data_IF_323275315835
#
_entry.id   IF_323275315835
#
_cell.length_a   1.000
_cell.length_b   1.000
_cell.length_c   1.000
_cell.angle_alpha   90.00
_cell.angle_beta   90.00
_cell.angle_gamma   90.00
#
_symmetry.space_group_name_H-M   'P 1'
#
loop_
_entity.id
_entity.type
_entity.pdbx_description
1 polymer ?
#
# COMPACT_ATOMS: atom_id res chain seq x y z
N UNK A 1 25.22 -29.74 8.42
CA UNK A 1 25.49 -28.02 7.93
C UNK A 1 25.00 -27.28 8.93
N UNK A 2 25.45 -26.55 9.76
CA UNK A 2 24.09 -25.17 10.63
C UNK A 2 23.67 -24.38 9.98
N UNK A 3 22.38 -24.22 9.97
CA UNK A 3 21.47 -23.25 9.14
C UNK A 3 21.35 -22.07 10.40
N UNK A 4 21.98 -21.28 9.82
CA UNK A 4 21.43 -19.88 10.19
C UNK A 4 20.68 -18.90 9.72
N UNK A 5 20.08 -18.41 10.61
CA UNK A 5 18.38 -17.37 9.96
C UNK A 5 19.49 -16.01 9.89
N UNK A 6 19.34 -15.02 8.53
CA UNK A 6 19.61 -14.23 8.77
C UNK A 6 18.41 -13.26 8.52
N UNK A 7 18.29 -12.06 9.71
CA UNK A 7 16.72 -11.47 9.95
C UNK A 7 16.93 -10.33 8.33
N UNK A 8 15.82 -9.83 7.98
CA UNK A 8 15.14 -8.50 7.48
C UNK A 8 15.88 -7.01 7.66
N UNK A 9 16.46 -6.51 7.52
CA UNK A 9 16.48 -5.86 7.51
C UNK A 9 16.39 -4.44 6.44
N UNK A 10 16.45 -3.00 6.52
CA UNK A 10 16.06 -1.79 5.73
C UNK A 10 16.76 -0.91 5.93
N UNK A 11 16.97 -0.02 4.58
CA UNK A 11 17.67 1.22 4.40
C UNK A 11 17.42 2.40 5.01
N UNK A 12 18.39 2.45 6.40
CA UNK A 12 17.89 3.35 6.71
C UNK A 12 17.88 4.96 5.73
N UNK A 13 18.10 5.53 5.10
CA UNK A 13 18.22 6.01 4.02
C UNK A 13 16.71 6.19 3.31
N UNK A 14 16.17 5.23 3.26
CA UNK A 14 15.00 5.03 2.54
C UNK A 14 13.64 4.57 3.50
N UNK A 15 14.55 4.18 5.21
CA UNK A 15 13.38 3.77 5.83
C UNK A 15 13.62 5.28 7.14
N UNK A 16 13.78 6.45 7.15
CA UNK A 16 13.38 7.67 7.51
C UNK A 16 12.13 8.32 7.71
N UNK A 17 11.61 8.50 8.71
CA UNK A 17 10.19 9.36 8.51
C UNK A 17 10.52 10.32 9.91
N UNK A 18 10.01 11.33 9.98
CA UNK A 18 10.32 12.52 10.68
C UNK A 18 9.05 12.27 12.13
N UNK A 19 8.96 12.99 12.67
CA UNK A 19 8.06 12.58 13.63
C UNK A 19 6.86 13.17 12.91
N UNK A 20 5.41 12.61 12.69
CA UNK A 20 4.33 13.13 12.27
C UNK A 20 3.00 12.72 13.05
N UNK A 21 1.97 13.72 13.06
CA UNK A 21 0.75 13.62 13.36
C UNK A 21 0.02 12.68 12.69
N UNK A 22 -1.58 12.23 13.57
CA UNK A 22 -2.15 11.65 12.60
C UNK A 22 -2.76 12.28 11.22
N UNK A 23 -2.85 11.51 10.37
CA UNK A 23 -3.39 12.23 9.10
C UNK A 23 -5.05 12.55 9.20
N UNK A 24 -5.42 13.95 8.96
CA UNK A 24 -6.98 14.20 8.94
C UNK A 24 -8.12 13.38 8.06
N UNK A 25 -6.92 13.18 7.03
CA UNK A 25 -8.05 12.29 5.90
C UNK A 25 -7.54 10.72 5.86
N UNK A 26 -8.19 9.72 6.65
CA UNK A 26 -7.50 8.32 6.58
C UNK A 26 -7.19 7.89 5.09
N UNK A 27 -6.02 7.46 4.86
CA UNK A 27 -5.39 6.97 4.09
C UNK A 27 -4.87 5.84 3.99
N UNK A 28 -4.96 4.89 3.15
CA UNK A 28 -4.58 3.53 3.08
C UNK A 28 -3.30 3.82 1.77
N UNK A 29 -1.80 3.23 2.12
CA UNK A 29 -1.15 3.29 1.38
C UNK A 29 -1.11 1.27 1.18
N UNK A 30 -1.12 1.19 0.09
CA UNK A 30 -0.37 -0.38 -0.16
C UNK A 30 0.41 -0.09 -1.41
N UNK A 31 1.37 -1.92 -1.42
CA UNK A 31 2.17 -2.07 -2.62
C UNK A 31 0.92 -2.62 -3.87
N UNK A 32 1.04 -2.14 -4.82
CA UNK A 32 0.05 -2.67 -5.60
C UNK A 32 1.81 -3.10 -6.94
N UNK A 33 0.67 -4.30 -6.98
CA UNK A 33 1.62 -5.22 -8.53
C UNK A 33 0.14 -6.28 -8.57
N UNK A 34 0.91 -6.85 -9.70
CA UNK A 34 -0.02 -7.37 -10.73
C UNK A 34 0.23 -8.94 -10.38
N UNK A 35 1.29 -9.50 -9.72
CA UNK A 35 1.44 -10.53 -9.13
C UNK A 35 0.48 -11.51 -8.10
N UNK A 36 -0.21 -12.55 -8.44
CA UNK A 36 -1.29 -13.16 -7.84
C UNK A 36 -0.77 -13.48 -6.32
N UNK A 37 0.97 -13.48 -6.19
CA UNK A 37 1.17 -13.93 -4.56
C UNK A 37 0.72 -12.14 -3.75
N UNK A 38 0.85 -11.14 -4.38
CA UNK A 38 0.64 -9.77 -3.81
C UNK A 38 -0.71 -9.45 -3.69
N UNK A 39 -1.90 -10.56 -3.96
CA UNK A 39 -3.25 -10.23 -3.59
C UNK A 39 -3.90 -8.70 -3.82
N UNK A 40 -3.39 -8.24 -4.48
CA UNK A 40 -4.20 -6.97 -5.20
C UNK A 40 -5.63 -6.87 -5.38
N UNK A 41 -6.13 -8.32 -5.49
CA UNK A 41 -7.83 -8.40 -5.88
C UNK A 41 -8.30 -8.18 -4.85
N UNK A 42 -7.61 -8.86 -3.66
CA UNK A 42 -8.31 -8.16 -2.13
C UNK A 42 -8.19 -7.48 -1.14
N UNK A 43 -7.14 -7.28 -1.70
CA UNK A 43 -6.62 -5.12 -1.15
C UNK A 43 -7.49 -4.41 -1.95
N UNK A 44 -8.31 -4.61 -3.27
CA UNK A 44 -9.50 -3.84 -3.87
C UNK A 44 -10.61 -4.48 -2.74
N UNK A 45 -10.95 -5.51 -2.76
CA UNK A 45 -12.10 -5.95 -2.33
C UNK A 45 -12.61 -5.35 -0.51
N UNK A 46 -11.45 -5.20 0.02
CA UNK A 46 -11.21 -5.06 1.37
C UNK A 46 -11.45 -3.05 1.53
N UNK A 47 -10.54 -2.39 0.29
CA UNK A 47 -10.92 -0.94 0.47
C UNK A 47 -12.55 -0.76 -0.11
N UNK A 48 -12.83 -1.20 -1.21
CA UNK A 48 -14.51 -0.98 -1.52
C UNK A 48 -14.99 -1.20 -0.36
N UNK A 49 -15.22 -1.86 0.69
CA UNK A 49 -15.76 -2.35 1.95
C UNK A 49 -15.32 -1.01 2.70
N UNK A 50 -14.36 -0.89 2.96
CA UNK A 50 -13.90 0.08 3.56
C UNK A 50 -14.35 1.54 3.43
N UNK A 51 -14.55 1.96 2.19
CA UNK A 51 -15.26 2.84 1.85
C UNK A 51 -16.98 3.03 2.26
N UNK A 52 -17.32 2.45 2.24
CA UNK A 52 -18.77 2.68 3.11
C UNK A 52 -19.04 2.86 4.42
N UNK A 53 -17.73 2.88 5.41
CA UNK A 53 -17.85 3.00 6.63
C UNK A 53 -17.11 4.56 6.79
N UNK A 54 -16.17 4.48 5.50
CA UNK A 54 -15.06 6.21 5.84
C UNK A 54 -14.96 6.18 4.05
N UNK A 55 -16.23 7.24 3.77
CA UNK A 55 -16.59 8.21 3.18
C UNK A 55 -15.02 8.62 2.35
N UNK A 56 -14.42 8.98 2.94
CA UNK A 56 -13.44 10.61 2.64
C UNK A 56 -11.95 9.46 2.68
N UNK A 57 -11.91 8.20 2.41
CA UNK A 57 -10.84 7.39 2.43
C UNK A 57 -10.12 7.81 1.30
N UNK A 58 -8.82 8.10 1.59
CA UNK A 58 -7.92 8.21 0.40
C UNK A 58 -7.21 6.75 0.16
N UNK A 59 -6.79 6.18 -0.66
CA UNK A 59 -6.04 5.18 -1.62
C UNK A 59 -4.75 6.26 -2.26
N UNK A 60 -3.75 5.15 -1.67
CA UNK A 60 -2.78 5.08 -2.82
C UNK A 60 -1.82 3.78 -2.66
N UNK A 61 -1.38 3.63 -4.42
CA UNK A 61 -0.98 2.61 -4.47
C UNK A 61 0.67 3.03 -5.14
N UNK A 62 1.50 2.33 -4.83
CA UNK A 62 2.77 2.53 -5.08
C UNK A 62 3.73 1.33 -5.36
N UNK A 63 4.11 1.29 -6.17
CA UNK A 63 5.07 0.34 -7.00
C UNK A 63 5.09 0.67 -8.84
N UNK A 64 6.35 -0.52 -9.20
CA UNK A 64 6.21 -0.13 -10.47
C UNK A 64 5.63 -0.46 -11.71
N UNK A 65 4.27 -0.51 -11.13
CA UNK A 65 3.12 -0.83 -12.05
C UNK A 65 2.50 0.58 -12.04
N UNK A 66 1.58 0.73 -13.49
CA UNK A 66 0.37 2.00 -12.93
C UNK A 66 -1.19 0.88 -12.68
N UNK A 67 -1.68 1.16 -12.19
CA UNK A 67 -3.17 0.63 -11.58
C UNK A 67 -3.95 0.92 -12.85
N UNK A 68 -4.57 -0.34 -13.22
CA UNK A 68 -5.40 -0.49 -14.26
C UNK A 68 -7.08 0.61 -13.60
N UNK A 69 -7.15 1.10 -14.70
CA UNK A 69 -8.30 2.14 -14.50
C UNK A 69 -9.60 1.58 -13.78
N UNK A 70 -9.93 0.55 -14.13
CA UNK A 70 -10.92 -0.48 -13.79
C UNK A 70 -11.04 -1.65 -12.27
N UNK A 71 -9.68 -0.94 -11.56
CA UNK A 71 -9.52 -1.22 -10.48
C UNK A 71 -9.70 -0.54 -9.34
N UNK A 72 -9.48 0.63 -9.77
CA UNK A 72 -9.59 1.50 -8.33
C UNK A 72 -10.24 2.45 -9.16
N UNK A 73 -11.28 3.58 -8.17
CA UNK A 73 -11.88 5.10 -8.75
C UNK A 73 -11.65 6.23 -8.91
N UNK A 74 -10.42 6.08 -8.13
CA UNK A 74 -9.67 7.23 -7.64
C UNK A 74 -8.43 6.80 -7.23
N UNK A 75 -7.00 6.41 -7.52
CA UNK A 75 -5.94 6.32 -6.85
C UNK A 75 -5.11 7.53 -7.31
N UNK A 76 -4.11 7.96 -6.62
CA UNK A 76 -2.81 8.90 -6.70
C UNK A 76 -1.99 7.94 -6.56
N UNK A 77 -1.32 7.77 -7.72
CA UNK A 77 -0.17 6.90 -7.66
C UNK A 77 1.49 7.94 -7.56
N UNK A 78 1.79 7.50 -6.85
CA UNK A 78 3.60 7.98 -6.44
C UNK A 78 4.34 7.59 -6.83
N UNK A 79 4.83 7.90 -8.31
CA UNK A 79 5.85 6.96 -9.21
C UNK A 79 7.15 8.09 -8.58
#
# INVERSE_FOLDING_TARGET
MPRTLIPNAVDFDLFYAPSCGKQPNPTIGFNYRLLKSRRTDITSKAIKLSRQSVPNLRVIGFGSEQPSQHLFLKTIVVS
#
